data_IF_467147965673
#
_entry.id   IF_467147965673
#
_cell.length_a   1.000
_cell.length_b   1.000
_cell.length_c   1.000
_cell.angle_alpha   90.00
_cell.angle_beta   90.00
_cell.angle_gamma   90.00
#
_symmetry.space_group_name_H-M   'P 1'
#
loop_
_entity.id
_entity.type
_entity.pdbx_description
1 polymer ?
#
# COMPACT_ATOMS: atom_id res chain seq x y z
N UNK A 1 1.51 -9.61 4.12
CA UNK A 1 1.09 -9.80 5.66
C UNK A 1 2.88 -10.42 6.36
N UNK A 2 3.82 -11.55 6.08
CA UNK A 2 4.84 -11.51 6.28
C UNK A 2 5.42 -10.76 6.85
N UNK A 3 6.01 -10.04 5.38
CA UNK A 3 6.92 -9.08 5.36
C UNK A 3 6.51 -7.91 5.90
N UNK A 4 4.89 -7.48 6.09
CA UNK A 4 4.48 -6.51 7.26
C UNK A 4 4.80 -6.30 8.54
N UNK A 5 4.88 -7.95 8.92
CA UNK A 5 5.05 -8.61 10.17
C UNK A 5 6.24 -8.73 10.75
N UNK A 6 6.90 -8.62 9.72
CA UNK A 6 8.77 -8.27 9.82
C UNK A 6 8.96 -7.35 10.25
N UNK A 7 8.59 -6.25 9.00
CA UNK A 7 8.79 -4.79 9.71
C UNK A 7 8.31 -4.69 10.47
N UNK A 8 7.14 -4.44 11.61
CA UNK A 8 6.53 -4.19 12.46
C UNK A 8 7.32 -4.62 13.45
N UNK A 9 7.86 -6.11 13.54
CA UNK A 9 8.37 -6.48 14.67
C UNK A 9 9.74 -5.68 14.59
N UNK A 10 10.29 -5.10 13.76
CA UNK A 10 11.95 -4.63 13.57
C UNK A 10 11.43 -3.13 14.06
N UNK A 11 10.36 -2.66 13.67
CA UNK A 11 10.34 -1.07 13.95
C UNK A 11 9.59 -1.02 15.51
N UNK A 12 8.82 -1.84 15.95
CA UNK A 12 8.75 -2.24 17.63
C UNK A 12 9.58 -2.04 18.31
N UNK A 13 10.39 -3.25 17.96
CA UNK A 13 11.16 -3.31 19.13
C UNK A 13 12.38 -3.06 19.28
N UNK A 14 13.21 -1.54 18.07
CA UNK A 14 13.86 -0.39 17.96
C UNK A 14 13.24 0.42 18.91
N UNK A 15 12.05 0.91 18.43
CA UNK A 15 10.91 1.83 19.64
C UNK A 15 11.42 0.97 20.77
N UNK A 16 10.85 0.41 21.22
CA UNK A 16 10.79 -0.77 22.77
C UNK A 16 12.60 -0.26 23.34
N UNK A 17 13.29 -0.80 22.49
CA UNK A 17 14.65 -0.44 22.80
C UNK A 17 14.84 1.05 23.68
N UNK A 18 14.32 1.78 22.52
CA UNK A 18 14.44 3.58 22.79
C UNK A 18 15.66 4.07 23.11
N UNK A 19 16.23 5.76 23.33
CA UNK A 19 17.59 6.26 23.21
C UNK A 19 18.12 6.02 22.06
N UNK A 20 19.87 5.60 22.28
CA UNK A 20 20.77 5.99 21.13
C UNK A 20 20.62 4.68 19.56
N UNK A 21 19.61 3.64 20.45
CA UNK A 21 19.70 2.83 19.12
C UNK A 21 18.69 2.70 18.39
N UNK A 22 17.69 3.56 19.10
CA UNK A 22 16.21 3.81 17.74
C UNK A 22 16.59 4.54 16.97
N UNK A 23 17.15 6.05 17.85
CA UNK A 23 17.65 7.35 16.82
C UNK A 23 18.95 6.97 15.78
N UNK A 24 19.81 5.92 15.96
CA UNK A 24 20.82 5.70 15.15
C UNK A 24 19.99 4.79 14.43
N UNK A 25 19.19 3.54 14.56
CA UNK A 25 18.55 2.79 13.43
C UNK A 25 17.60 3.78 12.49
N UNK A 26 16.86 4.60 13.27
CA UNK A 26 16.26 5.26 12.17
C UNK A 26 17.13 6.54 11.21
N UNK A 27 18.22 7.14 11.80
CA UNK A 27 18.77 8.32 11.50
C UNK A 27 19.69 6.77 9.71
N UNK A 28 20.06 6.02 10.07
CA UNK A 28 20.37 5.05 9.20
C UNK A 28 19.22 4.82 7.85
N UNK A 29 18.44 4.23 8.76
CA UNK A 29 16.81 3.93 7.87
C UNK A 29 16.68 5.34 6.66
N UNK A 30 17.05 6.18 7.09
CA UNK A 30 16.77 7.34 6.45
C UNK A 30 17.92 7.43 5.60
N UNK A 31 19.27 7.70 5.64
CA UNK A 31 20.01 7.84 5.04
C UNK A 31 20.04 6.59 3.87
N UNK A 32 19.81 5.31 3.99
CA UNK A 32 19.35 4.09 3.21
C UNK A 32 18.35 4.57 2.31
N UNK A 33 17.08 5.16 2.56
CA UNK A 33 15.91 5.69 1.68
C UNK A 33 16.16 6.66 0.72
N UNK A 34 16.98 7.46 1.29
CA UNK A 34 17.78 8.51 0.14
C UNK A 34 18.50 8.06 -0.70
N UNK A 35 19.49 7.21 -0.30
CA UNK A 35 20.68 6.83 -0.92
C UNK A 35 19.85 5.69 -2.30
N UNK A 36 18.96 5.09 -1.70
CA UNK A 36 17.85 4.22 -2.97
C UNK A 36 17.67 5.09 -3.55
N UNK A 37 16.74 6.10 -2.91
CA UNK A 37 15.41 6.84 -4.06
C UNK A 37 16.81 7.35 -5.25
N UNK A 38 17.39 8.30 -4.69
CA UNK A 38 18.46 8.63 -5.88
C UNK A 38 19.43 7.11 -6.53
N UNK A 39 19.55 6.50 -6.04
CA UNK A 39 19.67 5.22 -7.03
C UNK A 39 19.03 5.01 -8.09
N UNK A 40 17.41 4.69 -7.33
CA UNK A 40 16.41 4.25 -8.47
C UNK A 40 16.18 5.82 -9.78
N UNK A 41 16.42 6.66 -9.26
CA UNK A 41 16.39 7.60 -10.03
C UNK A 41 17.33 7.85 -11.03
N UNK A 42 18.30 7.35 -11.35
CA UNK A 42 19.58 7.36 -11.62
C UNK A 42 19.64 6.64 -12.44
N UNK A 43 19.55 5.37 -12.33
CA UNK A 43 19.18 3.78 -12.91
C UNK A 43 18.27 3.92 -13.49
N UNK A 44 16.76 4.34 -13.58
CA UNK A 44 15.41 4.32 -14.10
C UNK A 44 15.20 3.23 -13.13
N UNK A 45 15.24 2.45 -12.24
CA UNK A 45 14.56 1.74 -11.01
C UNK A 45 13.07 2.23 -10.75
N UNK A 46 12.21 3.04 -10.94
CA UNK A 46 11.21 3.47 -10.99
C UNK A 46 9.99 3.26 -11.71
N UNK A 47 8.99 3.37 -11.56
CA UNK A 47 7.79 2.94 -12.41
C UNK A 47 7.73 4.28 -13.64
N UNK A 48 7.49 4.53 -14.69
CA UNK A 48 7.93 5.53 -15.45
C UNK A 48 6.85 5.13 -16.83
N UNK A 49 5.82 6.76 -16.54
CA UNK A 49 4.84 6.80 -17.22
C UNK A 49 5.13 7.74 -18.75
N UNK A 50 5.99 8.54 -18.30
CA UNK A 50 7.14 9.62 -19.21
C UNK A 50 8.22 9.58 -19.72
N UNK A 51 8.91 9.75 -21.10
CA UNK A 51 10.30 9.64 -20.99
C UNK A 51 11.00 10.50 -19.94
N UNK A 52 11.55 9.94 -19.28
CA UNK A 52 12.78 10.35 -18.22
C UNK A 52 14.05 11.17 -18.98
N UNK A 53 14.36 12.03 -18.45
CA UNK A 53 15.87 12.32 -18.37
C UNK A 53 16.55 11.81 -17.48
N UNK A 54 16.91 11.02 -18.07
CA UNK A 54 18.19 10.11 -17.26
C UNK A 54 19.72 10.81 -16.76
N UNK A 55 20.09 11.30 -17.77
CA UNK A 55 21.23 12.72 -17.41
C UNK A 55 21.44 13.30 -16.71
N UNK A 56 19.73 14.15 -16.16
CA UNK A 56 19.80 15.07 -15.63
C UNK A 56 20.07 14.51 -14.08
N UNK A 57 19.38 13.66 -13.66
CA UNK A 57 18.99 12.73 -12.37
C UNK A 57 20.87 12.53 -12.15
N UNK A 58 21.59 11.99 -12.87
CA UNK A 58 22.79 11.86 -12.69
C UNK A 58 23.68 12.79 -12.58
N UNK A 59 23.35 13.91 -13.14
CA UNK A 59 23.69 15.46 -12.66
C UNK A 59 23.57 15.28 -10.95
N UNK A 60 22.35 15.99 -11.38
CA UNK A 60 21.57 16.22 -9.67
C UNK A 60 22.22 15.51 -8.85
N UNK A 61 21.96 13.80 -8.82
CA UNK A 61 22.56 12.64 -7.68
C UNK A 61 23.64 12.28 -7.38
N UNK A 62 24.59 12.09 -8.53
CA UNK A 62 25.98 11.36 -8.32
C UNK A 62 26.57 11.80 -7.51
N UNK A 63 26.72 13.17 -6.92
CA UNK A 63 27.99 13.70 -5.82
C UNK A 63 27.04 13.17 -4.65
N UNK A 64 26.28 13.51 -4.27
CA UNK A 64 25.37 13.50 -3.26
C UNK A 64 25.19 11.86 -2.53
N UNK A 65 25.00 11.07 -4.12
CA UNK A 65 25.05 9.64 -3.63
C UNK A 65 26.24 9.04 -3.19
N UNK A 66 27.25 8.81 -3.71
CA UNK A 66 28.83 9.03 -3.65
C UNK A 66 29.26 9.21 -2.09
N UNK A 67 28.77 10.80 -1.80
CA UNK A 67 28.84 11.02 -0.32
C UNK A 67 28.02 10.46 0.92
N UNK A 68 27.07 9.97 0.63
CA UNK A 68 25.80 9.07 1.77
C UNK A 68 26.53 7.64 1.59
N UNK A 69 27.29 7.25 0.45
CA UNK A 69 27.72 5.48 0.60
C UNK A 69 28.63 5.04 1.55
N UNK A 70 29.33 6.08 2.25
CA UNK A 70 30.10 5.32 3.62
C UNK A 70 29.23 5.40 4.73
N UNK A 71 27.85 6.42 5.33
CA UNK A 71 27.25 6.64 6.09
C UNK A 71 25.94 4.97 6.19
N UNK A 72 25.94 5.28 4.47
CA UNK A 72 24.74 3.64 4.04
C UNK A 72 25.58 2.03 4.50
N UNK A 73 26.61 2.12 4.08
CA UNK A 73 28.11 1.19 4.44
C UNK A 73 27.66 0.96 6.24
N UNK A 74 28.28 1.96 6.96
CA UNK A 74 28.55 1.77 7.95
C UNK A 74 26.82 1.55 8.66
N UNK A 75 25.77 1.94 8.05
CA UNK A 75 24.65 1.58 8.26
C UNK A 75 24.44 0.36 8.38
N UNK A 76 24.47 -0.22 6.75
CA UNK A 76 24.66 -1.67 6.85
C UNK A 76 25.46 -2.87 7.63
N UNK A 77 26.49 -2.27 8.21
CA UNK A 77 27.91 -2.89 9.19
C UNK A 77 26.97 -3.19 10.27
N UNK A 78 26.60 -1.81 10.69
CA UNK A 78 26.03 -1.78 12.29
C UNK A 78 24.37 -2.02 12.50
N UNK A 79 23.40 -1.73 11.59
CA UNK A 79 22.30 -2.17 12.11
C UNK A 79 21.66 -3.03 10.52
N UNK A 80 22.00 -3.34 9.29
CA UNK A 80 21.26 -4.08 8.42
C UNK A 80 21.92 -5.31 8.63
N UNK A 81 22.24 -5.56 8.62
CA UNK A 81 23.32 -7.07 8.73
C UNK A 81 22.47 -7.89 9.65
N UNK A 82 22.24 -7.25 10.53
CA UNK A 82 21.68 -7.98 12.10
C UNK A 82 19.91 -8.32 11.64
N UNK A 83 19.12 -7.38 10.99
CA UNK A 83 17.59 -7.93 10.19
C UNK A 83 18.06 -8.51 9.00
N UNK A 84 19.16 -8.05 8.29
CA UNK A 84 19.50 -9.93 7.45
C UNK A 84 19.45 -10.79 7.81
N UNK A 85 20.25 -11.09 8.78
CA UNK A 85 20.52 -12.19 9.56
C UNK A 85 19.00 -12.61 10.15
N UNK A 86 18.00 -12.04 10.63
CA UNK A 86 17.07 -12.54 10.89
C UNK A 86 15.99 -13.43 9.50
N UNK A 87 16.33 -13.15 8.80
CA UNK A 87 15.34 -13.47 7.63
C UNK A 87 16.52 -14.68 6.90
N UNK A 88 17.58 -14.91 7.07
CA UNK A 88 18.54 -16.13 7.10
C UNK A 88 20.21 -16.19 6.10
N UNK A 89 20.62 -16.21 6.26
CA UNK A 89 21.94 -16.30 5.50
C UNK A 89 21.69 -16.47 4.08
N UNK A 90 21.03 -17.50 3.70
CA UNK A 90 20.89 -17.58 2.39
C UNK A 90 19.75 -16.86 1.77
N UNK A 91 18.97 -16.10 2.17
CA UNK A 91 18.20 -15.14 2.12
C UNK A 91 18.24 -14.38 0.32
N UNK A 92 17.78 -14.56 -0.74
CA UNK A 92 18.17 -13.96 -2.11
C UNK A 92 17.03 -13.05 -2.21
N UNK A 93 15.84 -13.17 -2.08
CA UNK A 93 14.49 -12.82 -2.67
C UNK A 93 13.64 -13.07 -1.68
N UNK A 94 12.49 -12.23 -1.29
CA UNK A 94 10.85 -12.97 -1.14
C UNK A 94 9.86 -12.45 -1.98
N UNK A 95 8.46 -12.86 -2.25
CA UNK A 95 7.62 -12.48 -3.11
C UNK A 95 6.53 -12.60 -2.27
N UNK A 96 5.98 -10.96 -2.63
CA UNK A 96 4.72 -10.67 -1.88
C UNK A 96 3.51 -10.99 -2.57
N UNK A 97 2.71 -10.91 -2.67
CA UNK A 97 1.32 -11.38 -3.60
C UNK A 97 0.21 -11.46 -2.59
N UNK A 98 -1.03 -11.78 -3.81
CA UNK A 98 -2.58 -11.92 -3.03
C UNK A 98 -2.91 -10.83 -2.63
N UNK A 99 -2.70 -9.07 -2.58
CA UNK A 99 -3.00 -8.08 -2.02
C UNK A 99 -1.93 -7.45 -2.15
N UNK A 100 -2.31 -6.22 -2.23
CA UNK A 100 -1.69 -4.71 -2.77
C UNK A 100 0.14 -4.81 -1.24
N UNK A 101 0.65 -4.36 -1.76
CA UNK A 101 2.12 -4.26 -1.09
C UNK A 101 2.39 -3.26 -0.23
N UNK A 102 2.30 -2.66 0.79
CA UNK A 102 2.25 -1.30 1.20
C UNK A 102 3.53 -0.71 0.42
N UNK A 103 3.84 0.51 -0.09
CA UNK A 103 5.12 1.23 -0.38
C UNK A 103 5.81 1.28 0.75
N UNK A 104 5.74 1.88 1.79
CA UNK A 104 6.87 2.44 2.67
C UNK A 104 7.91 0.99 3.26
N UNK A 105 7.14 -0.29 3.16
CA UNK A 105 7.37 -1.67 3.27
C UNK A 105 8.57 -2.14 2.09
N UNK A 106 8.06 -2.03 1.31
CA UNK A 106 8.82 -2.15 -0.38
C UNK A 106 9.99 -0.99 0.02
N UNK A 107 9.56 0.32 0.18
CA UNK A 107 11.07 1.01 0.12
C UNK A 107 11.87 0.43 1.13
N UNK A 108 11.53 0.35 2.25
CA UNK A 108 12.44 0.19 3.20
C UNK A 108 13.39 -1.65 2.86
N UNK A 109 12.76 -2.40 2.63
CA UNK A 109 13.37 -3.58 2.32
C UNK A 109 14.41 -2.77 1.43
N UNK A 110 14.22 -2.66 -0.04
CA UNK A 110 14.89 -2.16 -0.74
C UNK A 110 16.04 -1.55 -0.19
N UNK A 111 15.77 -0.32 0.60
CA UNK A 111 16.68 0.74 0.92
C UNK A 111 17.73 0.04 1.64
N UNK A 112 17.50 -1.08 2.20
CA UNK A 112 18.26 -2.26 3.57
C UNK A 112 18.85 -2.98 2.81
N UNK A 113 18.69 -3.28 0.98
CA UNK A 113 19.07 -4.35 0.16
C UNK A 113 18.67 -6.05 0.89
N UNK A 114 17.55 -5.99 0.85
CA UNK A 114 16.72 -6.91 0.86
C UNK A 114 15.53 -6.63 -0.04
N UNK A 115 15.85 -7.99 -1.30
CA UNK A 115 14.96 -7.81 -2.36
C UNK A 115 13.73 -8.56 -1.78
N UNK A 116 12.44 -7.67 -2.06
CA UNK A 116 11.19 -8.29 -1.95
C UNK A 116 10.82 -7.53 -2.98
N UNK A 117 10.52 -8.81 -4.17
CA UNK A 117 9.43 -8.58 -5.18
C UNK A 117 8.12 -8.91 -5.24
N UNK A 118 7.45 -8.15 -6.03
CA UNK A 118 5.57 -8.46 -6.03
C UNK A 118 5.07 -9.38 -7.34
N UNK A 119 4.43 -10.35 -6.45
CA UNK A 119 3.67 -10.96 -8.15
C UNK A 119 2.20 -10.50 -7.50
N UNK A 120 1.44 -10.52 -9.11
CA UNK A 120 0.13 -10.70 -9.36
C UNK A 120 -0.21 -11.50 -10.22
N UNK A 121 -1.55 -11.75 -9.54
CA UNK A 121 -2.55 -12.75 -10.55
C UNK A 121 -4.24 -13.12 -9.62
N UNK A 122 -4.62 -14.00 -10.30
CA UNK A 122 -5.73 -14.44 -9.85
C UNK A 122 -6.23 -15.90 -10.05
N UNK A 123 -7.12 -16.14 -8.86
CA UNK A 123 -7.25 -17.70 -8.86
C UNK A 123 -7.67 -18.06 -11.11
N UNK A 124 -8.75 -16.64 -11.26
CA UNK A 124 -8.49 -17.12 -12.69
C UNK A 124 -7.54 -17.04 -14.00
N UNK A 125 -6.53 -16.53 -13.46
CA UNK A 125 -5.05 -17.55 -14.12
C UNK A 125 -4.42 -17.59 -13.66
N UNK A 126 -4.41 -18.58 -12.59
CA UNK A 126 -3.67 -20.07 -12.40
C UNK A 126 -2.30 -20.16 -11.96
N UNK A 127 -2.36 -19.06 -11.37
CA UNK A 127 -2.93 -18.37 -10.75
C UNK A 127 -1.84 -16.42 -11.02
N UNK A 128 -0.65 -16.64 -11.88
CA UNK A 128 0.13 -15.98 -11.99
C UNK A 128 -0.20 -15.69 -13.46
N UNK A 129 0.01 -13.68 -13.53
CA UNK A 129 -0.08 -12.60 -14.57
C UNK A 129 1.37 -12.34 -14.30
N UNK A 130 1.29 -11.42 -13.41
CA UNK A 130 2.85 -10.88 -13.30
C UNK A 130 3.88 -11.15 -12.28
N UNK A 131 4.70 -10.70 -12.58
CA UNK A 131 6.08 -10.79 -11.36
C UNK A 131 7.11 -9.76 -11.58
N UNK A 132 7.29 -8.97 -10.79
CA UNK A 132 8.51 -8.41 -10.63
C UNK A 132 9.32 -8.65 -10.82
N UNK A 133 10.77 -8.58 -11.92
CA UNK A 133 12.22 -9.74 -12.00
C UNK A 133 13.04 -9.45 -10.79
N UNK A 134 13.56 -10.69 -10.34
CA UNK A 134 14.39 -10.59 -9.44
C UNK A 134 15.84 -9.52 -9.62
N UNK A 135 16.28 -10.04 -10.51
CA UNK A 135 17.56 -9.21 -11.53
C UNK A 135 17.43 -7.65 -11.66
N UNK A 136 16.53 -7.62 -12.07
CA UNK A 136 16.32 -5.88 -12.79
C UNK A 136 15.01 -5.53 -12.00
N UNK A 137 14.84 -5.22 -10.63
CA UNK A 137 13.42 -4.95 -10.32
C UNK A 137 13.11 -3.31 -10.70
N UNK A 138 12.09 -3.44 -11.05
CA UNK A 138 11.34 -1.96 -11.14
C UNK A 138 10.42 -1.75 -9.94
N UNK A 139 10.95 -0.55 -9.13
CA UNK A 139 9.96 -0.30 -7.78
C UNK A 139 8.78 0.31 -8.00
N UNK A 140 8.28 0.01 -7.37
CA UNK A 140 6.36 0.89 -7.64
C UNK A 140 5.67 -0.12 -9.15
N UNK A 141 6.35 -1.58 -9.35
CA UNK A 141 5.53 -2.12 -10.49
C UNK A 141 5.58 -3.51 -9.62
N UNK A 142 5.03 -4.23 -10.39
CA UNK A 142 4.30 -5.85 -10.36
C UNK A 142 5.19 -6.45 -11.35
N UNK A 143 6.09 -5.81 -12.12
CA UNK A 143 6.89 -6.17 -13.66
C UNK A 143 5.85 -6.26 -14.55
N UNK A 144 6.50 -6.77 -15.97
CA UNK A 144 5.66 -6.88 -16.62
C UNK A 144 5.37 -8.38 -16.82
N UNK A 145 3.39 -8.48 -18.06
CA UNK A 145 3.11 -9.77 -17.84
C UNK A 145 4.31 -10.96 -18.45
N UNK A 146 4.03 -12.25 -17.52
CA UNK A 146 4.52 -13.47 -17.75
C UNK A 146 4.94 -14.13 -19.18
N UNK A 147 5.98 -14.84 -19.67
CA UNK A 147 5.97 -15.14 -20.80
C UNK A 147 4.31 -16.12 -21.06
N UNK A 148 4.08 -15.67 -22.57
CA UNK A 148 2.71 -16.39 -22.96
C UNK A 148 1.42 -15.95 -22.45
N UNK A 149 1.64 -14.38 -21.72
CA UNK A 149 0.17 -14.17 -20.64
C UNK A 149 0.61 -12.55 -21.75
N UNK A 150 -1.13 -11.94 -22.41
CA UNK A 150 -0.73 -10.58 -22.52
C UNK A 150 -1.65 -9.79 -21.68
N UNK A 151 -1.11 -8.90 -22.05
CA UNK A 151 -2.10 -7.74 -20.59
C UNK A 151 -2.66 -6.72 -21.68
N UNK A 152 -3.89 -5.90 -21.01
CA UNK A 152 -4.20 -4.41 -21.90
C UNK A 152 -5.13 -3.65 -20.35
N UNK A 153 -4.95 -2.36 -20.68
CA UNK A 153 -6.14 -1.52 -20.48
C UNK A 153 -6.79 -0.87 -21.05
N UNK A 154 -8.42 -1.07 -20.32
CA UNK A 154 -9.62 -0.67 -20.99
C UNK A 154 -10.20 0.38 -20.15
N UNK A 155 -11.02 1.33 -21.16
CA UNK A 155 -11.73 1.96 -20.19
C UNK A 155 -12.77 1.52 -19.51
N UNK A 156 -12.88 1.81 -17.98
CA UNK A 156 -14.11 1.34 -17.57
C UNK A 156 -15.11 2.03 -18.15
N UNK A 157 -15.68 2.92 -18.86
CA UNK A 157 -17.28 3.03 -19.22
C UNK A 157 -17.47 2.48 -20.86
N UNK A 158 -16.45 2.47 -21.48
CA UNK A 158 -16.89 2.49 -23.16
C UNK A 158 -15.64 1.02 -23.73
N UNK A 159 -15.15 0.87 -22.59
CA UNK A 159 -13.92 -0.78 -23.00
C UNK A 159 -13.29 -0.38 -24.20
N UNK A 160 -12.84 0.80 -23.99
CA UNK A 160 -11.75 0.83 -25.30
C UNK A 160 -10.44 0.82 -25.06
N UNK A 161 -9.01 0.36 -25.71
CA UNK A 161 -8.21 -0.01 -25.23
C UNK A 161 -6.94 1.59 -25.32
N UNK A 162 -7.03 1.66 -23.56
CA UNK A 162 -5.91 3.04 -23.49
C UNK A 162 -4.24 2.73 -23.26
N UNK A 163 -3.98 4.29 -23.90
CA UNK A 163 -2.36 4.47 -24.23
C UNK A 163 -2.35 4.23 -22.80
N UNK A 164 -0.67 3.77 -22.79
CA UNK A 164 0.39 3.83 -21.77
C UNK A 164 0.30 4.85 -20.38
N UNK A 165 -0.23 5.06 -19.43
CA UNK A 165 -0.10 5.84 -18.60
C UNK A 165 -1.03 6.57 -18.21
N UNK A 166 -2.37 5.45 -18.73
CA UNK A 166 -4.30 5.85 -17.83
C UNK A 166 -4.34 4.92 -17.27
N UNK A 167 -5.02 5.33 -16.34
CA UNK A 167 -5.65 4.30 -15.47
C UNK A 167 -7.26 3.85 -16.07
N UNK A 168 -7.11 2.41 -15.96
CA UNK A 168 -8.12 1.90 -16.85
C UNK A 168 -8.47 0.16 -15.71
N UNK A 169 -9.65 -0.56 -16.30
CA UNK A 169 -9.56 -1.88 -16.14
C UNK A 169 -8.53 -2.95 -16.48
N UNK A 170 -7.36 -3.46 -16.13
CA UNK A 170 -6.68 -4.49 -16.54
C UNK A 170 -7.86 -5.92 -17.59
N UNK A 171 -6.94 -5.80 -18.39
CA UNK A 171 -7.55 -7.18 -18.82
C UNK A 171 -6.56 -8.35 -19.00
N UNK A 172 -6.71 -9.76 -18.85
CA UNK A 172 -5.54 -10.53 -19.03
C UNK A 172 -5.78 -11.59 -20.19
N UNK A 173 -5.38 -12.01 -21.61
CA UNK A 173 -5.44 -12.85 -22.02
C UNK A 173 -3.87 -13.92 -22.10
N UNK A 174 -4.49 -15.29 -22.25
CA UNK A 174 -3.27 -16.25 -22.20
C UNK A 174 -3.79 -17.24 -22.02
N UNK A 175 -2.80 -18.81 -22.05
CA UNK A 175 -2.92 -20.01 -21.63
C UNK A 175 -3.22 -20.21 -20.25
N UNK A 176 -3.04 -19.72 -19.09
CA UNK A 176 -3.08 -19.40 -18.11
C UNK A 176 -4.49 -19.13 -17.36
N UNK A 177 -5.41 -18.39 -18.48
CA UNK A 177 -6.64 -18.04 -18.19
C UNK A 177 -7.78 -18.98 -18.41
N UNK A 178 -8.92 -19.09 -16.84
CA UNK A 178 -9.57 -20.13 -16.97
C UNK A 178 -10.61 -20.15 -18.06
N UNK A 179 -10.89 -21.57 -18.19
CA UNK A 179 -11.93 -21.51 -19.30
C UNK A 179 -13.42 -21.49 -18.99
N UNK A 180 -13.61 -20.73 -16.98
CA UNK A 180 -14.83 -20.39 -16.99
C UNK A 180 -15.53 -20.74 -15.70
N UNK A 181 -16.06 -20.78 -14.88
CA UNK A 181 -16.81 -20.88 -13.47
C UNK A 181 -17.62 -21.49 -14.10
N UNK A 182 -17.24 -22.56 -13.10
CA UNK A 182 -17.70 -24.02 -13.40
C UNK A 182 -19.50 -24.49 -12.94
N UNK A 183 -20.25 -24.75 -14.00
CA UNK A 183 -21.43 -24.61 -14.14
C UNK A 183 -22.61 -23.01 -14.09
N UNK A 184 -21.37 -22.19 -14.12
CA UNK A 184 -21.84 -20.86 -14.23
C UNK A 184 -21.98 -20.04 -15.74
N UNK A 185 -22.48 -20.58 -16.59
CA UNK A 185 -21.91 -19.65 -17.87
C UNK A 185 -22.09 -18.10 -18.07
N UNK A 186 -23.20 -17.58 -17.53
CA UNK A 186 -24.00 -16.40 -16.77
C UNK A 186 -22.72 -15.42 -16.31
N UNK A 187 -22.06 -15.90 -15.36
CA UNK A 187 -21.01 -15.56 -14.41
C UNK A 187 -19.94 -15.21 -15.18
N UNK A 188 -19.21 -16.38 -16.42
CA UNK A 188 -18.26 -16.76 -16.98
C UNK A 188 -18.29 -15.60 -18.31
N UNK A 189 -19.53 -15.13 -19.07
CA UNK A 189 -19.44 -14.45 -20.11
C UNK A 189 -19.06 -12.42 -19.62
N UNK A 190 -20.17 -12.63 -18.08
CA UNK A 190 -19.58 -11.32 -17.94
C UNK A 190 -18.34 -11.01 -17.78
N UNK A 191 -17.24 -11.66 -17.24
CA UNK A 191 -16.08 -11.10 -17.26
C UNK A 191 -15.09 -11.93 -18.33
N UNK A 192 -15.41 -12.93 -18.95
CA UNK A 192 -14.16 -13.63 -19.99
C UNK A 192 -15.31 -13.26 -21.60
N UNK A 193 -14.55 -12.17 -21.85
CA UNK A 193 -15.22 -12.39 -23.74
C UNK A 193 -14.94 -13.39 -24.44
N UNK A 194 -15.53 -13.94 -25.41
CA UNK A 194 -15.31 -14.27 -26.86
C UNK A 194 -14.28 -14.79 -27.09
N UNK A 195 -13.42 -13.81 -27.58
CA UNK A 195 -12.07 -14.10 -27.96
C UNK A 195 -11.11 -13.66 -26.91
N UNK A 196 -11.56 -14.19 -25.57
CA UNK A 196 -10.62 -14.80 -24.50
C UNK A 196 -9.39 -13.68 -23.47
N UNK A 197 -10.09 -12.51 -23.66
CA UNK A 197 -9.70 -11.95 -22.77
C UNK A 197 -10.72 -11.49 -21.44
N UNK A 198 -10.03 -12.29 -20.43
CA UNK A 198 -10.43 -12.18 -18.61
C UNK A 198 -10.46 -10.39 -18.29
N UNK A 199 -11.52 -10.09 -18.14
CA UNK A 199 -11.86 -8.53 -17.27
C UNK A 199 -11.60 -9.42 -15.75
N UNK A 200 -10.10 -8.31 -15.18
CA UNK A 200 -9.93 -8.71 -13.66
C UNK A 200 -10.95 -7.95 -13.03
N UNK A 201 -11.57 -7.30 -12.92
CA UNK A 201 -11.99 -6.13 -11.88
C UNK A 201 -10.78 -5.19 -11.35
N UNK A 202 -9.81 -5.42 -11.64
CA UNK A 202 -8.86 -4.99 -10.96
C UNK A 202 -8.36 -3.53 -11.59
N UNK A 203 -8.24 -1.87 -11.62
CA UNK A 203 -7.42 -0.96 -11.84
C UNK A 203 -6.45 -0.69 -11.94
N UNK A 204 -5.41 -0.60 -13.04
CA UNK A 204 -3.75 -0.44 -13.16
C UNK A 204 -3.58 0.57 -14.30
N UNK A 205 -2.22 0.78 -14.74
CA UNK A 205 -1.45 1.63 -15.48
C UNK A 205 -0.13 0.43 -16.06
N UNK A 206 -0.50 1.31 -17.70
CA UNK A 206 1.14 0.44 -17.88
C UNK A 206 2.15 1.48 -17.70
N UNK A 207 3.43 1.07 -17.45
CA UNK A 207 4.38 2.12 -17.73
C UNK A 207 5.06 2.53 -19.16
N UNK A 208 5.75 3.17 -20.03
CA UNK A 208 6.07 3.10 -20.89
C UNK A 208 7.23 1.95 -21.38
N UNK A 209 7.33 1.12 -20.49
CA UNK A 209 8.11 -0.24 -20.72
C UNK A 209 7.38 -1.75 -20.55
N UNK A 210 5.69 -1.27 -20.15
CA UNK A 210 4.97 -2.25 -20.13
C UNK A 210 4.93 -2.90 -18.88
N UNK A 211 5.47 -2.63 -18.01
CA UNK A 211 5.63 -2.86 -16.22
C UNK A 211 4.05 -2.55 -15.81
N UNK A 212 3.43 -3.58 -14.97
CA UNK A 212 1.99 -3.50 -14.76
C UNK A 212 2.05 -2.14 -13.23
N UNK A 213 1.58 -1.69 -13.10
CA UNK A 213 1.01 -1.05 -11.92
C UNK A 213 -0.33 -1.10 -11.12
N UNK A 214 -0.61 -1.63 -10.45
CA UNK A 214 -2.11 -1.77 -9.79
C UNK A 214 -2.26 -0.69 -8.91
N UNK A 215 -3.25 0.02 -9.16
CA UNK A 215 -4.21 1.23 -8.70
C UNK A 215 -5.39 1.07 -7.43
N UNK A 216 -5.89 0.22 -7.99
CA UNK A 216 -6.92 -0.44 -7.32
C UNK A 216 -8.03 -1.89 -7.23
N UNK A 217 -9.06 -1.45 -6.66
CA UNK A 217 -10.52 -2.82 -7.83
C UNK A 217 -11.99 -1.45 -7.87
N UNK A 218 -12.25 -1.98 -8.81
CA UNK A 218 -13.72 -0.86 -9.27
C UNK A 218 -14.72 -1.42 -8.47
N UNK A 219 -14.54 -2.66 -7.54
CA UNK A 219 -15.82 -2.88 -6.37
C UNK A 219 -15.57 -2.06 -5.75
N UNK A 220 -13.86 -1.34 -5.13
CA UNK A 220 -13.74 -0.98 -4.33
C UNK A 220 -13.37 0.62 -4.02
N UNK A 221 -13.49 1.06 -5.64
CA UNK A 221 -13.71 2.35 -5.74
C UNK A 221 -15.03 3.01 -5.01
N UNK A 222 -14.61 4.05 -4.34
CA UNK A 222 -15.57 5.02 -3.56
C UNK A 222 -15.95 6.53 -4.30
N UNK A 223 -17.50 6.50 -5.09
CA UNK A 223 -17.16 7.30 -6.02
C UNK A 223 -18.12 8.39 -4.80
N UNK A 224 -17.62 9.78 -4.52
CA UNK A 224 -18.54 10.74 -4.27
C UNK A 224 -19.91 11.15 -4.81
N UNK A 225 -20.50 12.07 -4.14
CA UNK A 225 -21.32 12.72 -4.43
C UNK A 225 -21.65 14.04 -5.93
N UNK A 226 -19.89 14.37 -6.00
CA UNK A 226 -19.27 15.67 -6.71
C UNK A 226 -18.98 14.70 -7.72
N UNK A 227 -18.84 13.17 -8.27
CA UNK A 227 -18.58 12.18 -9.30
C UNK A 227 -17.41 11.89 -9.07
N UNK A 228 -16.80 12.41 -7.86
CA UNK A 228 -15.19 12.06 -7.78
C UNK A 228 -14.93 10.34 -7.62
N UNK A 229 -13.99 9.58 -8.47
CA UNK A 229 -13.25 8.24 -8.01
C UNK A 229 -12.03 7.96 -7.06
N UNK A 230 -12.56 7.74 -6.12
CA UNK A 230 -11.49 7.57 -5.24
C UNK A 230 -11.16 6.12 -5.01
N UNK A 231 -9.75 5.89 -4.88
CA UNK A 231 -9.46 4.44 -4.76
C UNK A 231 -9.04 4.55 -3.20
N UNK A 232 -9.13 3.94 -2.15
CA UNK A 232 -9.02 3.72 -1.03
C UNK A 232 -8.30 2.97 -0.59
N UNK A 233 -7.63 2.11 -1.17
CA UNK A 233 -6.48 1.21 -0.83
C UNK A 233 -5.11 2.58 -0.36
N UNK A 234 -5.01 3.19 -1.83
CA UNK A 234 -4.03 4.03 -0.84
C UNK A 234 -3.51 4.94 0.14
N UNK A 235 -5.01 5.76 0.59
CA UNK A 235 -4.76 6.16 1.44
C UNK A 235 -5.06 5.21 2.78
N UNK A 236 -5.48 4.17 2.80
CA UNK A 236 -5.36 3.44 3.97
C UNK A 236 -3.71 2.87 4.19
N UNK A 237 -3.31 2.40 3.51
CA UNK A 237 -1.69 2.10 3.28
C UNK A 237 -1.13 3.06 4.01
N UNK A 238 -2.22 4.85 3.50
CA UNK A 238 -0.74 5.81 4.14
C UNK A 238 -0.98 6.13 5.41
N UNK A 239 -2.54 5.99 6.44
CA UNK A 239 -2.90 5.99 7.20
C UNK A 239 -2.32 4.79 8.31
N UNK A 240 -2.01 3.91 8.35
CA UNK A 240 -1.47 2.65 8.68
C UNK A 240 0.16 3.03 8.87
N UNK A 241 0.42 4.34 8.32
CA UNK A 241 2.28 4.75 8.90
C UNK A 241 2.08 5.05 9.84
N UNK A 242 1.10 5.94 10.93
CA UNK A 242 1.11 6.51 11.84
C UNK A 242 1.13 5.64 12.68
N UNK A 243 1.99 5.38 14.00
CA UNK A 243 2.23 4.25 15.07
C UNK A 243 0.78 3.67 15.98
N UNK A 244 -0.05 4.65 15.74
CA UNK A 244 -1.43 4.74 16.79
C UNK A 244 -2.53 4.21 15.79
N UNK A 245 -2.23 3.87 14.26
CA UNK A 245 -3.35 3.08 13.46
C UNK A 245 -2.72 1.88 13.56
N UNK A 246 -3.66 0.81 13.86
CA UNK A 246 -3.75 -0.50 13.65
C UNK A 246 -4.04 -0.84 12.48
N UNK A 247 -5.07 -0.55 11.75
CA UNK A 247 -5.96 -0.52 10.43
C UNK A 247 -6.70 0.61 10.01
N UNK A 248 -6.49 1.13 8.88
CA UNK A 248 -7.76 1.91 8.48
C UNK A 248 -8.58 1.62 7.32
N UNK A 249 -10.42 1.90 7.35
CA UNK A 249 -10.84 1.78 6.09
C UNK A 249 -11.44 3.08 5.69
N UNK A 250 -11.32 3.33 4.82
CA UNK A 250 -12.07 5.08 4.29
C UNK A 250 -13.26 4.34 3.42
N UNK A 251 -14.41 5.39 4.02
CA UNK A 251 -15.90 5.25 4.18
C UNK A 251 -16.38 6.89 3.07
N UNK A 252 -17.05 6.45 2.27
CA UNK A 252 -17.60 8.12 1.80
C UNK A 252 -18.44 7.45 0.68
N UNK A 253 -18.81 6.16 0.30
CA UNK A 253 -19.51 6.26 -1.04
C UNK A 253 -21.64 7.17 -0.88
N UNK A 254 -21.34 7.89 -1.94
CA UNK A 254 -22.23 8.33 -2.09
C UNK A 254 -22.84 9.77 -1.27
N UNK A 255 -21.21 9.89 -0.67
CA UNK A 255 -21.36 11.28 0.35
C UNK A 255 -20.12 12.13 -0.23
N UNK A 256 -20.65 13.67 0.54
CA UNK A 256 -19.89 14.81 0.24
C UNK A 256 -18.87 15.03 0.22
N UNK A 257 -17.62 13.87 1.08
CA UNK A 257 -16.27 13.89 1.43
C UNK A 257 -15.94 12.39 2.28
N UNK A 258 -14.76 11.89 2.15
CA UNK A 258 -14.35 11.22 2.65
C UNK A 258 -14.66 10.90 4.25
N UNK A 259 -14.91 9.59 5.01
CA UNK A 259 -14.15 9.62 6.50
C UNK A 259 -13.58 8.46 6.68
N UNK A 260 -13.29 8.35 7.56
CA UNK A 260 -12.14 6.77 7.67
C UNK A 260 -12.87 5.77 9.25
N UNK A 261 -13.07 4.77 9.22
CA UNK A 261 -13.23 4.26 10.37
C UNK A 261 -11.28 3.86 10.78
N UNK A 262 -11.31 4.07 11.79
CA UNK A 262 -9.48 3.65 12.37
C UNK A 262 -9.72 3.08 13.24
N UNK A 263 -8.85 2.03 13.36
CA UNK A 263 -8.66 0.95 14.35
C UNK A 263 -7.10 1.04 14.90
N UNK A 264 -7.56 1.63 16.27
CA UNK A 264 -6.48 2.10 17.19
C UNK A 264 -5.59 0.72 17.67
N UNK A 265 -4.08 1.34 17.52
CA UNK A 265 -3.48 0.68 18.48
C UNK A 265 -3.32 0.87 20.07
N UNK A 266 -3.97 -0.31 20.36
CA UNK A 266 -4.00 -0.01 21.82
C UNK A 266 -2.74 0.21 23.08
N UNK A 267 -1.89 -0.49 22.71
CA UNK A 267 -0.54 -0.47 23.53
C UNK A 267 0.08 1.01 23.04
N UNK A 268 -0.01 1.58 21.48
CA UNK A 268 0.78 2.72 21.50
C UNK A 268 -0.19 4.06 22.21
N UNK A 269 -1.60 4.32 22.04
CA UNK A 269 -2.34 5.14 22.94
C UNK A 269 -1.75 4.90 23.95
N UNK A 270 -1.47 3.99 24.93
CA UNK A 270 -1.72 3.35 26.44
C UNK A 270 -0.05 4.24 26.58
N UNK A 271 0.89 3.95 25.74
CA UNK A 271 1.93 4.27 25.68
C UNK A 271 2.28 6.42 25.95
N UNK A 272 1.39 6.48 24.74
CA UNK A 272 1.65 8.37 24.79
C UNK A 272 0.18 9.11 25.35
N UNK A 273 -0.41 8.11 26.68
CA UNK A 273 -1.44 8.68 27.33
C UNK A 273 0.19 8.78 29.04
N UNK A 274 0.48 7.92 28.87
CA UNK A 274 1.63 7.62 29.82
C UNK A 274 2.75 8.62 29.92
N UNK A 275 3.40 8.89 28.35
CA UNK A 275 4.54 9.60 28.42
C UNK A 275 3.94 11.35 28.72
N UNK A 276 2.34 12.03 28.54
CA UNK A 276 2.17 12.80 28.74
C UNK A 276 1.31 13.27 30.16
N UNK A 277 1.40 12.52 30.69
CA UNK A 277 0.91 12.33 31.88
C UNK A 277 -0.94 12.71 31.60
N UNK A 278 -1.27 12.00 31.05
CA UNK A 278 -2.97 11.95 30.36
C UNK A 278 -3.78 10.67 31.58
N UNK A 279 -4.46 11.32 32.86
CA UNK A 279 -5.07 10.24 33.46
C UNK A 279 -6.49 10.30 32.60
N UNK A 280 -6.62 8.88 32.84
CA UNK A 280 -8.27 8.22 32.76
C UNK A 280 -8.47 7.31 33.10
N UNK A 281 -10.00 7.28 33.30
CA UNK A 281 -10.62 6.08 34.20
C UNK A 281 -10.94 4.62 33.53
N UNK A 282 -11.43 5.01 32.07
CA UNK A 282 -11.92 3.50 31.24
C UNK A 282 -11.23 4.15 29.66
N UNK A 283 -10.72 3.14 28.64
CA UNK A 283 -10.02 3.09 28.07
C UNK A 283 -10.92 4.16 26.82
N UNK A 284 -12.37 3.81 26.79
CA UNK A 284 -12.98 4.62 26.32
C UNK A 284 -13.15 5.63 26.49
N UNK A 285 -13.23 6.41 28.21
CA UNK A 285 -12.55 7.64 28.28
C UNK A 285 -11.70 8.43 27.65
N UNK A 286 -10.22 7.59 27.79
CA UNK A 286 -9.33 8.25 27.18
C UNK A 286 -9.43 8.44 25.42
N UNK A 287 -10.04 7.36 24.44
CA UNK A 287 -10.45 7.65 23.26
C UNK A 287 -11.10 8.82 23.16
N UNK A 288 -12.44 9.10 24.07
CA UNK A 288 -13.94 9.77 23.83
C UNK A 288 -12.55 11.15 23.74
N UNK A 289 -11.23 11.28 24.87
CA UNK A 289 -10.63 12.30 25.53
C UNK A 289 -10.23 13.69 23.91
N UNK A 290 -10.42 14.82 24.39
CA UNK A 290 -10.00 16.01 23.36
C UNK A 290 -8.51 15.93 22.97
N UNK A 291 -7.97 15.72 23.68
CA UNK A 291 -6.43 15.23 23.25
C UNK A 291 -6.13 14.12 22.12
N UNK A 292 -6.73 12.67 22.48
CA UNK A 292 -6.36 11.72 21.74
C UNK A 292 -7.49 12.11 20.86
N UNK A 293 -8.14 12.47 20.69
CA UNK A 293 -9.00 13.43 19.17
C UNK A 293 -8.11 13.75 18.67
N UNK A 294 -7.82 15.25 19.01
CA UNK A 294 -6.49 15.83 18.38
C UNK A 294 -5.57 15.85 17.98
N UNK A 295 -4.95 14.40 18.74
CA UNK A 295 -4.04 13.05 18.14
C UNK A 295 -4.31 12.52 16.48
N UNK A 296 -5.30 12.08 16.79
CA UNK A 296 -5.94 11.76 15.39
C UNK A 296 -6.43 12.80 14.60
N UNK A 297 -6.76 13.59 14.42
CA UNK A 297 -6.94 14.47 13.50
C UNK A 297 -5.63 14.80 13.06
N UNK A 298 -4.39 15.56 13.61
CA UNK A 298 -3.58 15.75 13.29
C UNK A 298 -2.60 14.71 12.89
N UNK A 299 -2.61 13.42 12.99
CA UNK A 299 -2.09 12.42 12.10
C UNK A 299 -2.52 11.89 10.83
N UNK A 300 -3.71 11.94 10.66
CA UNK A 300 -4.91 11.86 9.46
C UNK A 300 -4.13 12.74 8.94
N UNK A 301 -4.72 13.93 8.94
CA UNK A 301 -3.97 15.43 8.57
C UNK A 301 -2.76 15.68 7.76
N UNK A 302 -1.80 15.10 8.59
CA UNK A 302 -0.05 15.24 8.34
C UNK A 302 0.12 14.07 7.12
N UNK A 303 -1.20 12.75 7.29
CA UNK A 303 -0.25 11.68 6.20
C UNK A 303 -1.09 12.18 5.51
N UNK A 304 -2.21 12.37 5.22
CA UNK A 304 -3.20 12.33 3.65
C UNK A 304 -3.77 13.90 3.27
N UNK A 305 -2.64 14.31 2.77
CA UNK A 305 -2.70 16.32 2.38
C UNK A 305 -1.88 15.89 0.66
N UNK A 306 -2.37 17.43 0.40
CA UNK A 306 -1.09 17.43 -0.89
C UNK A 306 -0.07 17.79 -1.22
N UNK A 307 0.50 17.31 -0.02
CA UNK A 307 2.18 17.48 0.15
C UNK A 307 2.89 16.12 -0.13
N UNK A 308 1.74 15.52 0.66
CA UNK A 308 1.97 14.01 0.32
C UNK A 308 1.34 13.04 -0.35
N UNK A 309 0.46 13.86 -1.84
CA UNK A 309 0.63 13.56 -3.11
C UNK A 309 -1.23 13.02 -2.91
N UNK A 310 -1.73 12.99 -2.30
CA UNK A 310 -3.27 13.05 -1.91
C UNK A 310 -3.88 14.05 -2.75
N UNK A 311 -4.74 14.22 -3.30
CA UNK A 311 -5.89 15.32 -3.56
C UNK A 311 -7.03 16.02 -2.86
N UNK A 312 -7.39 17.23 -3.06
CA UNK A 312 -8.27 17.70 -1.50
C UNK A 312 -9.55 16.81 -1.48
N UNK A 313 -9.61 16.11 -2.36
CA UNK A 313 -11.40 15.22 -2.22
C UNK A 313 -10.79 13.86 -1.83
N UNK A 314 -9.48 13.46 -1.61
CA UNK A 314 -9.00 12.43 -0.67
C UNK A 314 -8.62 12.57 0.32
N UNK A 315 -9.05 13.41 0.73
CA UNK A 315 -8.46 14.07 2.36
C UNK A 315 -9.83 13.46 3.06
N UNK A 316 -9.51 12.77 4.43
CA UNK A 316 -10.52 12.32 5.52
C UNK A 316 -10.88 13.79 6.22
N UNK A 317 -12.10 13.91 6.20
CA UNK A 317 -12.80 15.31 6.64
C UNK A 317 -13.22 14.47 8.93
N UNK A 318 -13.64 13.54 8.54
CA UNK A 318 -13.94 13.03 10.16
C UNK A 318 -13.67 11.57 9.78
N UNK A 319 -13.42 11.01 10.83
CA UNK A 319 -13.39 9.50 11.39
C UNK A 319 -14.09 9.29 13.18
N UNK A 320 -14.12 7.54 12.79
CA UNK A 320 -14.69 7.18 14.09
C UNK A 320 -13.87 6.20 14.45
N UNK A 321 -12.93 6.06 15.77
CA UNK A 321 -11.96 5.48 16.33
C UNK A 321 -12.42 4.17 16.59
N UNK A 322 -12.10 2.94 16.40
CA UNK A 322 -12.74 1.86 16.64
C UNK A 322 -11.52 0.68 17.63
N UNK A 323 -11.83 0.12 18.47
CA UNK A 323 -11.12 -0.56 19.28
C UNK A 323 -11.08 -2.27 19.03
N UNK A 324 -12.07 -3.17 18.56
CA UNK A 324 -12.33 -4.25 18.30
C UNK A 324 -11.36 -3.99 16.88
N UNK A 325 -10.22 -5.38 16.95
CA UNK A 325 -9.50 -5.94 16.30
C UNK A 325 -10.62 -6.51 15.37
N UNK A 326 -9.96 -6.26 14.01
CA UNK A 326 -10.64 -7.10 12.97
C UNK A 326 -10.46 -8.70 12.31
N UNK A 327 -11.51 -9.11 13.02
CA UNK A 327 -11.20 -10.63 12.82
C UNK A 327 -11.68 -11.52 11.19
N UNK A 328 -10.73 -12.50 10.88
CA UNK A 328 -10.82 -13.30 9.68
C UNK A 328 -12.04 -13.83 9.65
N UNK A 329 -13.00 -13.78 8.53
CA UNK A 329 -14.14 -14.42 8.69
C UNK A 329 -15.65 -13.60 8.62
N UNK A 330 -14.92 -12.52 9.49
CA UNK A 330 -15.76 -11.47 10.00
C UNK A 330 -15.50 -10.08 8.93
N UNK A 331 -14.61 -9.21 9.30
CA UNK A 331 -13.75 -8.07 9.09
C UNK A 331 -13.62 -7.82 8.03
N UNK A 332 -12.57 -9.36 8.13
CA UNK A 332 -11.41 -10.18 6.63
C UNK A 332 -11.57 -11.14 6.38
N UNK A 333 -11.46 -11.34 4.91
CA UNK A 333 -11.41 -11.92 3.97
C UNK A 333 -10.77 -13.41 4.34
N UNK A 334 -10.38 -14.60 3.87
CA UNK A 334 -9.86 -15.54 4.50
C UNK A 334 -7.91 -15.39 3.91
N UNK A 335 -7.90 -14.04 3.15
CA UNK A 335 -6.65 -13.53 2.72
C UNK A 335 -6.52 -12.50 3.51
N UNK A 336 -7.00 -12.09 4.65
CA UNK A 336 -7.05 -11.03 5.43
C UNK A 336 -7.19 -9.52 5.11
N UNK A 337 -7.81 -9.51 3.71
CA UNK A 337 -8.58 -8.32 3.38
C UNK A 337 -9.88 -8.35 3.61
N UNK A 338 -9.83 -6.32 3.81
CA UNK A 338 -10.84 -5.89 4.15
C UNK A 338 -12.11 -6.22 3.19
N UNK A 339 -12.95 -6.91 3.74
CA UNK A 339 -14.21 -6.63 3.23
C UNK A 339 -15.37 -5.48 3.33
N UNK A 340 -15.63 -4.61 2.55
CA UNK A 340 -15.92 -3.85 2.70
C UNK A 340 -17.49 -3.85 2.79
N UNK A 341 -17.81 -4.15 1.95
CA UNK A 341 -19.27 -4.52 1.89
C UNK A 341 -19.64 -5.14 3.56
N UNK A 342 -19.40 -6.14 4.14
CA UNK A 342 -19.09 -6.48 5.53
C UNK A 342 -18.96 -5.37 6.54
N UNK A 343 -17.80 -4.58 6.42
CA UNK A 343 -17.92 -3.28 7.24
C UNK A 343 -19.17 -2.45 7.52
N UNK A 344 -19.33 -2.16 6.15
CA UNK A 344 -20.71 -1.04 5.95
C UNK A 344 -21.73 -1.50 6.67
N UNK A 345 -22.22 -2.58 6.79
CA UNK A 345 -22.87 -3.16 7.63
C UNK A 345 -22.87 -3.49 9.45
N UNK A 346 -21.58 -4.19 9.86
CA UNK A 346 -21.08 -3.89 11.15
C UNK A 346 -21.27 -2.69 11.65
N UNK A 347 -19.96 -2.00 10.97
CA UNK A 347 -20.17 -0.44 11.82
C UNK A 347 -20.80 0.97 10.88
N UNK A 348 -22.32 0.23 10.74
CA UNK A 348 -23.12 1.43 10.18
C UNK A 348 -23.43 2.01 10.98
N UNK A 349 -23.53 2.41 12.38
CA UNK A 349 -23.59 3.07 13.33
C UNK A 349 -22.77 4.01 13.79
N UNK A 350 -21.51 3.35 13.88
CA UNK A 350 -19.85 4.54 13.00
C UNK A 350 -19.78 5.36 12.31
N UNK A 351 -20.15 4.95 11.04
CA UNK A 351 -20.19 5.33 9.81
C UNK A 351 -21.53 6.13 9.50
N UNK A 352 -22.36 6.12 10.07
CA UNK A 352 -23.84 6.95 10.19
C UNK A 352 -23.08 7.97 10.75
N UNK A 353 -22.50 8.22 12.04
CA UNK A 353 -22.03 9.15 13.00
C UNK A 353 -20.86 10.16 12.23
N UNK A 354 -19.99 9.45 11.38
CA UNK A 354 -19.11 10.31 11.06
C UNK A 354 -20.03 10.93 9.56
N UNK A 355 -21.09 10.42 9.50
CA UNK A 355 -21.88 11.79 8.33
C UNK A 355 -22.78 12.52 8.11
N UNK A 356 -22.93 12.62 9.91
CA UNK A 356 -24.07 13.11 10.58
C UNK A 356 -23.61 14.82 10.36
N UNK A 357 -24.40 15.67 10.03
CA UNK A 357 -24.39 16.93 10.00
C UNK A 357 -24.25 17.27 11.46
#
# INVERSE_FOLDING_TARGET
RVFEAVYDGITKKMRKTGGIVNDMFNFFVDIAKIHAFMQRKMFGKEACFTRQLKGLWWVLFFIPWILLFPLKWLGNLLVFRKIKAMLGNNFRAGVAGGGAFPKQIDEFFWAIGVNIVEGYGLTETAPIVAVRPIADPIFRTIGSAIRGTKVRIVDVNDGYILPRGKVGILQVKGETVMKGYYKQPELTSKVLSDDGWLNTGDLAMLTIHDEIVIKGRIKDTIVLLGGENIEPVPIEQKLIQSRYIKNAVVVGQDKRYLGALVLVDKEEIQNYAAENGIQYDTYESLLASEVIQKLYENEIANLVNSKTGFKMFERINKFALITKDFEVGVELSAKQEVMRFRLNDIYKKEIDQIFAE
#
